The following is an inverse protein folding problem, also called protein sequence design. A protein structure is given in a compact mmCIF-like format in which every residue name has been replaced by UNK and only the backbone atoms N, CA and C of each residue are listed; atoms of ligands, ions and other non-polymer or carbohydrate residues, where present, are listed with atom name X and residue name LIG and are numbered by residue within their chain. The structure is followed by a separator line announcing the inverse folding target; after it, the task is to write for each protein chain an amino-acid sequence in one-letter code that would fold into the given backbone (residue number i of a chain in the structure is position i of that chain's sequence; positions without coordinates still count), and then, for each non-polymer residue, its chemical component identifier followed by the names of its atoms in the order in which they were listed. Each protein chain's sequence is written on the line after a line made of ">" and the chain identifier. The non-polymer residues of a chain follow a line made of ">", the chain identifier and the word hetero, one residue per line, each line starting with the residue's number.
data_IF_571534665188
#
_entry.id   IF_571534665188
#
_cell.length_a   1.000
_cell.length_b   1.000
_cell.length_c   1.000
_cell.angle_alpha   90.00
_cell.angle_beta   90.00
_cell.angle_gamma   90.00
#
_symmetry.space_group_name_H-M   'P 1'
#
loop_
_entity.id
_entity.type
_entity.pdbx_description
1 polymer ?
#
# COMPACT_ATOMS: atom_id res chain seq x y z
N UNK A 1 11.98 31.12 6.26
CA UNK A 1 12.18 29.58 5.95
C UNK A 1 11.17 29.42 5.79
N UNK A 2 10.06 28.63 4.65
CA UNK A 2 9.12 28.39 4.45
C UNK A 2 9.03 26.86 3.98
N UNK A 3 9.92 26.19 3.94
CA UNK A 3 10.32 24.98 3.41
C UNK A 3 9.29 23.26 4.17
N UNK A 4 8.48 23.45 3.51
CA UNK A 4 7.56 22.17 4.14
C UNK A 4 8.92 21.03 4.08
N UNK A 5 9.38 20.82 5.24
CA UNK A 5 10.33 20.05 5.36
C UNK A 5 9.84 18.48 5.30
N UNK A 6 9.61 17.70 4.21
CA UNK A 6 8.61 16.55 4.04
C UNK A 6 10.08 15.40 3.69
N UNK A 7 10.25 14.84 4.59
CA UNK A 7 10.95 13.47 4.15
C UNK A 7 10.29 12.80 3.07
N UNK A 8 10.81 12.59 1.94
CA UNK A 8 10.45 12.07 0.64
C UNK A 8 10.82 11.18 0.54
N UNK A 9 12.00 10.95 0.95
CA UNK A 9 13.14 9.20 1.20
C UNK A 9 11.85 8.34 2.10
N UNK A 10 11.69 9.13 3.17
CA UNK A 10 10.60 8.14 3.98
C UNK A 10 9.60 8.22 3.52
N UNK A 11 8.62 9.05 2.85
CA UNK A 11 7.63 8.44 2.21
C UNK A 11 7.36 7.08 1.31
N UNK A 12 8.54 7.34 0.27
CA UNK A 12 8.79 6.73 -0.79
C UNK A 12 9.16 5.49 -0.13
N UNK A 13 10.00 5.08 0.44
CA UNK A 13 10.47 3.75 1.35
C UNK A 13 9.11 3.40 1.65
N UNK A 14 8.42 4.43 2.64
CA UNK A 14 7.00 3.65 3.59
C UNK A 14 6.30 3.11 2.49
N UNK A 15 6.12 3.85 0.78
CA UNK A 15 5.30 3.26 -0.11
C UNK A 15 5.54 1.85 -0.92
N UNK A 16 7.09 1.69 -0.78
CA UNK A 16 7.51 0.19 -1.12
C UNK A 16 7.10 -1.06 -0.05
N UNK A 17 7.74 -0.42 1.13
CA UNK A 17 7.06 -1.42 1.47
C UNK A 17 6.10 -1.90 2.15
N UNK A 18 5.07 -1.02 2.07
CA UNK A 18 3.67 -1.26 1.85
C UNK A 18 3.06 -2.10 1.24
N UNK A 19 3.97 -1.71 -0.38
CA UNK A 19 3.15 -2.58 -1.37
C UNK A 19 4.00 -3.91 -1.42
N UNK A 20 5.10 -3.99 -0.97
CA UNK A 20 5.93 -5.24 -0.42
C UNK A 20 4.98 -6.39 0.81
N UNK A 21 4.75 -5.53 1.71
CA UNK A 21 3.82 -6.06 2.54
C UNK A 21 2.59 -7.04 1.86
N UNK A 22 2.07 -5.69 1.47
CA UNK A 22 0.50 -5.97 0.55
C UNK A 22 0.77 -7.43 -0.13
N UNK A 23 1.72 -6.77 -1.47
CA UNK A 23 1.76 -8.50 -2.13
C UNK A 23 2.41 -9.81 -1.19
N UNK A 24 3.00 -9.98 -0.42
CA UNK A 24 3.69 -10.47 0.26
C UNK A 24 1.89 -11.66 0.76
N UNK A 25 1.08 -10.74 1.48
CA UNK A 25 -0.14 -11.26 2.35
C UNK A 25 -0.79 -11.65 1.07
N UNK A 26 -1.26 -11.03 -0.35
CA UNK A 26 -1.96 -11.98 -1.39
C UNK A 26 -1.25 -12.92 -1.79
N UNK A 27 -0.01 -13.32 -1.18
CA UNK A 27 0.89 -14.91 -1.73
C UNK A 27 0.56 -15.56 -0.92
N UNK A 28 -0.18 -15.15 0.78
CA UNK A 28 -0.31 -16.45 1.19
C UNK A 28 -1.22 -17.60 0.92
N UNK A 29 -0.31 -18.75 1.30
CA UNK A 29 -1.52 -19.83 1.21
C UNK A 29 -2.69 -20.30 2.48
N UNK A 30 -3.95 -19.98 2.12
CA UNK A 30 -4.59 -20.19 2.88
C UNK A 30 -5.53 -21.35 3.29
N UNK A 31 -4.90 -22.32 2.52
CA UNK A 31 -5.34 -23.77 2.73
C UNK A 31 -4.21 -24.21 3.41
N UNK A 32 -3.14 -23.92 3.84
CA UNK A 32 -1.91 -24.55 4.60
C UNK A 32 -2.88 -24.71 6.01
N UNK A 33 -3.51 -23.70 6.81
CA UNK A 33 -4.45 -24.04 7.99
C UNK A 33 -5.39 -24.79 8.22
N UNK A 34 -5.77 -25.08 6.80
CA UNK A 34 -7.44 -26.12 6.75
C UNK A 34 -6.64 -27.18 6.01
N UNK A 35 -5.18 -27.53 5.98
CA UNK A 35 -5.14 -29.23 4.94
C UNK A 35 -5.83 -29.99 5.51
N UNK A 36 -5.92 -30.17 7.19
CA UNK A 36 -6.35 -31.64 7.76
C UNK A 36 -8.05 -31.91 7.05
N UNK A 37 -8.42 -30.93 7.10
CA UNK A 37 -9.95 -30.46 6.59
C UNK A 37 -10.18 -30.55 5.49
N UNK A 38 -9.66 -30.26 4.07
CA UNK A 38 -9.72 -30.24 2.84
C UNK A 38 -9.22 -30.99 2.40
N UNK A 39 -7.90 -31.71 2.29
CA UNK A 39 -7.47 -33.10 1.74
C UNK A 39 -7.51 -34.00 2.36
N UNK A 40 -7.22 -33.93 3.79
CA UNK A 40 -7.02 -35.35 4.48
C UNK A 40 -9.00 -36.37 4.81
N UNK A 41 -9.77 -34.98 5.38
CA UNK A 41 -10.79 -35.15 5.24
C UNK A 41 -12.01 -35.45 3.85
N UNK A 42 -11.66 -35.76 2.68
CA UNK A 42 -12.61 -35.01 1.86
C UNK A 42 -13.77 -35.74 1.71
N UNK A 43 -14.87 -35.53 1.04
CA UNK A 43 -16.39 -36.22 1.17
C UNK A 43 -16.97 -36.13 2.40
N UNK A 44 -16.36 -35.00 3.57
CA UNK A 44 -17.13 -35.28 4.39
C UNK A 44 -17.32 -33.56 4.69
N UNK A 45 -18.61 -33.55 6.09
CA UNK A 45 -18.97 -32.02 6.45
C UNK A 45 -18.00 -31.56 6.81
N UNK A 46 -16.79 -31.79 7.41
CA UNK A 46 -15.69 -31.39 8.06
C UNK A 46 -14.69 -30.56 6.77
N UNK A 47 -14.99 -31.30 5.68
CA UNK A 47 -13.98 -31.06 4.44
C UNK A 47 -14.87 -29.41 3.86
N UNK A 48 -16.23 -29.78 3.48
CA UNK A 48 -16.74 -28.32 3.06
C UNK A 48 -16.50 -27.38 3.93
N UNK A 49 -16.80 -27.30 5.10
CA UNK A 49 -16.70 -26.35 6.08
C UNK A 49 -15.18 -25.48 5.96
N UNK A 50 -14.42 -27.07 6.19
CA UNK A 50 -12.86 -26.32 6.10
C UNK A 50 -12.54 -25.36 5.00
N UNK A 51 -12.87 -25.89 3.42
CA UNK A 51 -13.22 -24.94 2.21
C UNK A 51 -13.37 -23.69 2.01
N UNK A 52 -15.28 -23.28 2.91
CA UNK A 52 -15.63 -22.40 3.16
C UNK A 52 -14.95 -21.06 4.18
N UNK A 53 -13.98 -22.13 5.12
CA UNK A 53 -13.54 -21.36 5.90
C UNK A 53 -12.14 -20.75 5.10
N UNK A 54 -11.80 -21.23 4.61
CA UNK A 54 -9.93 -20.85 3.62
C UNK A 54 -10.79 -20.01 2.92
N UNK A 55 -11.53 -19.95 2.25
CA UNK A 55 -12.16 -19.11 1.11
C UNK A 55 -12.59 -17.78 1.77
N UNK A 56 -13.12 -17.86 3.15
CA UNK A 56 -12.80 -16.61 3.65
C UNK A 56 -12.25 -15.60 4.60
N UNK A 57 -10.83 -16.54 4.29
CA UNK A 57 -9.76 -16.30 4.81
C UNK A 57 -8.75 -15.50 3.90
N UNK A 58 -8.94 -16.45 2.99
CA UNK A 58 -8.77 -15.65 1.61
C UNK A 58 -8.81 -14.12 1.19
N UNK A 59 -10.27 -13.86 1.23
CA UNK A 59 -11.21 -12.86 0.52
C UNK A 59 -10.70 -12.10 1.76
N UNK A 60 -10.15 -12.21 2.93
CA UNK A 60 -9.95 -10.95 4.46
C UNK A 60 -8.56 -10.62 3.72
N UNK A 61 -7.97 -11.53 3.81
CA UNK A 61 -6.22 -11.52 3.36
C UNK A 61 -6.29 -10.27 1.57
N UNK A 62 -7.11 -11.16 0.87
CA UNK A 62 -7.14 -10.04 -0.17
C UNK A 62 -7.22 -8.33 0.15
N UNK A 63 -8.55 -8.30 0.58
CA UNK A 63 -8.82 -7.08 1.68
C UNK A 63 -8.13 -6.46 2.13
N UNK A 64 -7.16 -6.81 3.26
CA UNK A 64 -6.14 -6.26 4.05
C UNK A 64 -4.60 -5.80 2.77
N UNK A 65 -4.59 -6.61 2.33
CA UNK A 65 -3.52 -6.38 0.93
C UNK A 65 -3.81 -5.03 0.32
N UNK A 66 -5.59 -5.29 -0.20
CA UNK A 66 -5.92 -4.29 -1.39
C UNK A 66 -5.45 -3.11 -0.40
N UNK A 67 -6.43 -3.13 0.89
CA UNK A 67 -5.94 -1.57 1.70
C UNK A 67 -4.50 -1.32 2.14
N UNK A 68 -3.35 -2.02 1.91
CA UNK A 68 -2.22 -2.16 2.05
C UNK A 68 -1.49 -1.12 1.04
N UNK A 69 -1.86 -2.05 0.09
CA UNK A 69 -1.56 -1.59 -1.39
C UNK A 69 -1.95 0.43 -1.45
N UNK A 70 -3.29 0.40 -1.12
CA UNK A 70 -3.81 1.46 -1.25
C UNK A 70 -3.13 2.51 -0.36
N UNK A 71 -2.67 2.16 0.67
CA UNK A 71 -1.77 2.92 1.79
C UNK A 71 -0.18 3.59 1.05
N UNK A 72 -0.03 1.95 0.27
CA UNK A 72 1.56 2.42 0.02
C UNK A 72 1.33 3.66 -1.31
N UNK A 73 0.42 3.81 -2.17
CA UNK A 73 0.50 4.17 -3.28
C UNK A 73 0.14 5.73 -2.78
N UNK A 74 -1.08 5.82 -1.32
CA UNK A 74 -0.96 7.21 -0.89
C UNK A 74 0.22 7.97 -0.06
N UNK A 75 0.73 6.63 0.16
CA UNK A 75 2.56 7.45 0.57
C UNK A 75 3.46 8.00 -0.40
N UNK A 76 2.85 7.40 -1.25
CA UNK A 76 3.78 7.81 -2.48
C UNK A 76 3.50 9.46 -3.44
N UNK A 77 1.77 8.87 -3.74
CA UNK A 77 1.47 10.12 -4.16
C UNK A 77 1.73 11.68 -3.52
N UNK A 78 1.38 11.20 -1.83
CA UNK A 78 1.94 12.35 -1.21
C UNK A 78 3.40 12.88 -1.39
N UNK A 79 4.44 12.18 -1.32
CA UNK A 79 5.76 12.54 -1.92
C UNK A 79 5.49 13.51 -3.14
N UNK A 80 4.65 13.13 -4.39
CA UNK A 80 4.64 13.70 -5.44
C UNK A 80 3.86 15.11 -5.69
N UNK A 81 2.95 14.89 -4.73
CA UNK A 81 2.11 16.19 -4.54
C UNK A 81 3.10 16.70 -3.84
N UNK A 82 4.04 16.85 -3.30
CA UNK A 82 5.03 18.30 -2.10
C UNK A 82 6.32 18.53 -3.38
N UNK A 83 6.50 17.15 -4.05
CA UNK A 83 7.76 17.75 -4.88
C UNK A 83 6.65 18.87 -5.88
N UNK A 84 5.51 18.42 -6.75
CA UNK A 84 4.73 19.38 -6.88
C UNK A 84 4.64 21.18 -6.63
N UNK A 85 4.23 21.02 -5.48
CA UNK A 85 4.11 22.08 -4.45
C UNK A 85 5.44 22.56 -4.60
N UNK A 86 6.68 21.94 -3.98
CA UNK A 86 7.64 22.95 -4.15
C UNK A 86 8.60 23.34 -5.44
N UNK A 87 7.96 22.69 -6.38
CA UNK A 87 8.55 23.40 -7.82
C UNK A 87 7.66 24.37 -8.31
N UNK A 88 6.38 24.58 -7.93
CA UNK A 88 5.28 25.65 -7.62
C UNK A 88 5.93 27.16 -7.27
N UNK A 89 5.69 26.49 -5.59
CA UNK A 89 6.69 27.53 -5.68
C UNK A 89 8.00 28.51 -5.43
N UNK A 90 9.09 27.55 -5.61
CA UNK A 90 10.17 27.92 -6.43
C UNK A 90 9.99 28.68 -7.75
N UNK A 91 8.67 27.80 -8.68
CA UNK A 91 8.46 29.64 -9.58
C UNK A 91 7.78 30.47 -9.90
N UNK A 92 6.97 30.73 -8.74
CA UNK A 92 6.44 31.98 -7.76
C UNK A 92 8.10 32.48 -7.24
N UNK A 93 8.45 31.92 -6.65
CA UNK A 93 9.90 33.51 -6.09
C UNK A 93 10.30 33.84 -7.26
N UNK A 94 11.11 32.75 -8.38
CA UNK A 94 11.78 33.09 -9.63
C UNK A 94 11.22 34.13 -10.34
N UNK A 95 9.70 34.59 -10.20
CA UNK A 95 9.08 35.68 -11.22
C UNK A 95 8.90 36.74 -10.37
N UNK A 96 8.73 36.88 -9.14
CA UNK A 96 9.32 37.70 -8.38
C UNK A 96 10.18 38.34 -7.53
N UNK A 97 11.28 37.59 -8.60
CA UNK A 97 12.96 38.27 -7.74
C UNK A 97 13.07 39.30 -9.80
N UNK A 98 12.38 38.57 -10.72
CA UNK A 98 13.09 39.29 -11.65
C UNK A 98 12.03 40.74 -12.07
N UNK A 99 11.03 41.35 -10.98
CA UNK A 99 10.33 42.40 -11.06
C UNK A 99 10.80 43.74 -10.44
N UNK A 100 11.65 43.61 -9.62
CA UNK A 100 12.17 44.18 -8.57
C UNK A 100 12.97 45.42 -8.59
N UNK A 101 13.95 44.82 -9.42
CA UNK A 101 15.13 45.62 -9.82
C UNK A 101 15.54 46.15 -11.51
N UNK A 102 13.95 46.98 -11.91
CA UNK A 102 14.14 47.50 -13.70
C UNK A 102 13.45 48.59 -13.52
#
# INVERSE_FOLDING_TARGET
>A
MTGLDVNKEVLITLGMELSRIGAAIEGMDTKEPFRVGVDDLKGTATAAVSAAASDQLKSALTSVASRINAMGGAAIRCCMNYEEADKAFAGLLGNLGEGVYS
#
